data_IF_243805655723
#
_entry.id   IF_243805655723
#
_cell.length_a   1.000
_cell.length_b   1.000
_cell.length_c   1.000
_cell.angle_alpha   90.00
_cell.angle_beta   90.00
_cell.angle_gamma   90.00
#
_symmetry.space_group_name_H-M   'P 1'
#
loop_
_entity.id
_entity.type
_entity.pdbx_description
1 polymer ?
#
# COMPACT_ATOMS: atom_id res chain seq x y z
N UNK A 1 -7.78 17.34 -3.23
CA UNK A 1 -8.23 16.16 -2.29
C UNK A 1 -9.75 15.63 -2.89
N UNK A 2 -10.29 14.67 -3.28
CA UNK A 2 -11.42 14.42 -3.81
C UNK A 2 -12.15 13.70 -2.85
N UNK A 3 -13.38 14.60 -2.37
CA UNK A 3 -14.39 14.45 -1.73
C UNK A 3 -15.00 12.76 -1.25
N UNK A 4 -14.29 12.09 -0.05
CA UNK A 4 -15.35 11.49 0.78
C UNK A 4 -17.02 11.56 0.16
N UNK A 5 -17.67 11.25 -0.90
CA UNK A 5 -19.02 11.08 -0.37
C UNK A 5 -19.41 10.41 0.13
N UNK A 6 -19.86 10.05 1.12
CA UNK A 6 -20.40 9.25 1.59
C UNK A 6 -22.28 9.43 1.15
N UNK A 7 -21.98 8.64 0.08
CA UNK A 7 -23.90 8.86 -0.29
C UNK A 7 -24.09 7.56 0.26
N UNK A 8 -25.53 7.75 1.23
CA UNK A 8 -26.25 7.28 1.93
C UNK A 8 -26.59 5.58 1.76
N UNK A 9 -26.33 5.53 0.63
CA UNK A 9 -27.04 3.89 -0.13
C UNK A 9 -25.53 3.47 0.18
N UNK A 10 -24.64 3.53 0.92
CA UNK A 10 -23.88 2.25 0.98
C UNK A 10 -23.08 2.03 2.60
N UNK A 11 -23.96 2.42 3.19
CA UNK A 11 -23.53 1.64 4.47
C UNK A 11 -23.98 0.51 4.79
N UNK A 12 -23.35 -0.19 5.33
CA UNK A 12 -23.01 -1.16 5.63
C UNK A 12 -22.41 -2.61 4.39
N UNK A 13 -21.85 -1.81 3.76
CA UNK A 13 -21.43 -2.48 2.35
C UNK A 13 -20.05 -3.26 2.28
N UNK A 14 -20.04 -4.40 1.54
CA UNK A 14 -18.21 -4.66 1.78
C UNK A 14 -17.39 -4.01 1.31
N UNK A 15 -16.05 -3.78 1.04
CA UNK A 15 -15.08 -2.61 0.80
C UNK A 15 -15.39 -2.55 -0.62
N UNK A 16 -15.56 -1.13 -1.02
CA UNK A 16 -15.21 -0.93 -3.01
C UNK A 16 -16.72 -1.12 -3.47
N UNK A 17 -17.90 -1.89 -2.16
CA UNK A 17 -18.57 -1.88 -3.22
C UNK A 17 -19.87 -0.87 -2.82
N UNK A 18 -20.98 -0.60 -4.22
CA UNK A 18 -21.28 0.56 -4.09
C UNK A 18 -22.73 -0.27 -4.71
N UNK A 19 -23.99 0.43 -4.61
CA UNK A 19 -25.30 0.04 -5.01
C UNK A 19 -25.68 1.29 -5.79
N UNK A 20 -25.55 0.75 -7.10
CA UNK A 20 -25.68 2.03 -8.27
C UNK A 20 -26.39 1.87 -9.60
N UNK A 21 -27.77 2.25 -10.01
CA UNK A 21 -28.65 1.84 -10.93
C UNK A 21 -29.05 0.55 -10.86
N UNK A 22 -29.70 -0.13 -9.49
CA UNK A 22 -30.56 -0.79 -9.63
C UNK A 22 -29.78 -2.38 -9.34
N UNK A 23 -28.01 -2.32 -9.01
CA UNK A 23 -27.28 -3.35 -8.79
C UNK A 23 -26.44 -2.63 -7.92
N UNK A 24 -25.78 -3.77 -7.39
CA UNK A 24 -24.31 -3.64 -6.53
C UNK A 24 -23.42 -4.20 -7.59
N UNK A 25 -22.59 -3.47 -7.29
CA UNK A 25 -21.26 -3.26 -7.98
C UNK A 25 -19.84 -3.30 -7.32
N UNK A 26 -19.00 -3.82 -7.68
CA UNK A 26 -17.19 -3.66 -7.58
C UNK A 26 -17.11 -2.63 -7.83
N UNK A 27 -16.09 -1.54 -6.97
CA UNK A 27 -15.43 -0.75 -7.87
C UNK A 27 -14.02 -1.16 -7.65
N UNK A 28 -13.57 -1.51 -9.47
CA UNK A 28 -12.23 -2.22 -9.65
C UNK A 28 -11.24 -0.90 -8.98
N UNK A 29 -10.48 -1.76 -8.39
CA UNK A 29 -9.09 -0.85 -7.90
C UNK A 29 -8.62 -0.98 -9.28
N UNK A 30 -7.70 0.45 -9.46
CA UNK A 30 -7.09 1.02 -10.86
C UNK A 30 -5.58 0.06 -11.18
N UNK A 31 -6.09 -0.41 -11.86
CA UNK A 31 -4.46 -1.34 -12.26
C UNK A 31 -5.32 -3.01 -12.31
N UNK A 32 -6.66 -3.45 -11.56
CA UNK A 32 -6.87 -4.43 -11.34
C UNK A 32 -8.11 -4.97 -12.56
N UNK A 33 -8.06 -4.12 -13.51
CA UNK A 33 -9.72 -4.21 -14.58
C UNK A 33 -9.26 -5.34 -15.22
N UNK A 34 -8.36 -5.76 -15.34
CA UNK A 34 -7.66 -6.95 -16.37
C UNK A 34 -8.51 -8.38 -15.51
N UNK A 35 -8.86 -8.37 -14.40
CA UNK A 35 -9.51 -9.20 -13.49
C UNK A 35 -10.93 -9.38 -13.25
N UNK A 36 -11.09 -8.41 -13.84
CA UNK A 36 -12.97 -7.47 -13.95
C UNK A 36 -13.46 -7.65 -15.05
N UNK A 37 -12.63 -7.64 -15.69
CA UNK A 37 -13.18 -7.59 -17.15
C UNK A 37 -13.00 -6.61 -17.72
N UNK A 38 -11.84 -5.80 -17.97
CA UNK A 38 -11.28 -4.34 -18.42
C UNK A 38 -12.26 -3.58 -18.04
N UNK A 39 -13.13 -3.62 -16.99
CA UNK A 39 -14.34 -3.19 -16.76
C UNK A 39 -13.66 -2.18 -14.97
N UNK A 40 -14.02 -0.90 -14.86
CA UNK A 40 -13.50 -0.11 -13.56
C UNK A 40 -14.57 0.09 -12.30
N UNK A 41 -15.62 -0.77 -13.08
CA UNK A 41 -16.67 -1.71 -12.24
C UNK A 41 -16.91 -2.60 -12.66
N UNK A 42 -17.60 -3.38 -11.54
CA UNK A 42 -17.67 -4.62 -12.07
C UNK A 42 -19.67 -4.90 -11.46
N UNK A 43 -20.11 -5.63 -12.69
CA UNK A 43 -21.74 -5.57 -11.57
C UNK A 43 -21.44 -7.02 -11.07
N UNK A 44 -21.68 -7.01 -9.89
CA UNK A 44 -22.25 -7.96 -8.67
C UNK A 44 -23.36 -9.21 -8.91
N UNK A 45 -24.47 -7.91 -8.78
CA UNK A 45 -26.15 -8.13 -9.13
C UNK A 45 -26.59 -7.80 -8.36
N UNK A 46 -28.67 -8.32 -8.95
CA UNK A 46 -29.09 -7.34 -8.66
C UNK A 46 -29.77 -7.23 -7.35
N UNK A 47 -29.28 -8.20 -5.54
CA UNK A 47 -29.94 -8.19 -4.69
C UNK A 47 -28.38 -8.79 -3.70
N UNK A 48 -28.20 -8.35 -2.73
CA UNK A 48 -27.06 -8.88 -1.61
C UNK A 48 -26.45 -10.24 -1.43
N UNK A 49 -27.25 -11.15 -2.67
CA UNK A 49 -27.04 -12.68 -1.73
C UNK A 49 -26.32 -12.85 -3.68
N UNK A 50 -27.13 -12.67 -4.33
CA UNK A 50 -26.34 -12.51 -5.55
C UNK A 50 -25.07 -11.70 -5.93
N UNK A 51 -24.78 -10.63 -5.33
CA UNK A 51 -23.90 -9.49 -5.59
C UNK A 51 -22.60 -10.82 -4.49
N UNK A 52 -23.26 -11.37 -3.15
CA UNK A 52 -21.87 -12.73 -2.59
C UNK A 52 -21.87 -13.27 -3.37
N UNK A 53 -22.38 -13.86 -3.92
CA UNK A 53 -22.56 -15.25 -4.96
C UNK A 53 -21.43 -14.78 -5.83
N UNK A 54 -21.42 -13.66 -6.75
CA UNK A 54 -20.58 -13.29 -8.11
C UNK A 54 -19.72 -13.35 -7.59
N UNK A 55 -19.37 -12.01 -6.63
CA UNK A 55 -17.75 -11.77 -5.93
C UNK A 55 -16.90 -12.97 -5.61
N UNK A 56 -17.55 -13.83 -4.71
CA UNK A 56 -17.26 -15.35 -4.10
C UNK A 56 -17.09 -15.83 -5.15
N UNK A 57 -17.70 -16.22 -6.44
CA UNK A 57 -17.46 -16.82 -7.73
C UNK A 57 -16.15 -16.72 -8.57
N UNK A 58 -16.39 -15.06 -8.21
CA UNK A 58 -14.95 -14.63 -9.23
C UNK A 58 -13.93 -14.65 -8.29
N UNK A 59 -14.14 -14.91 -6.77
CA UNK A 59 -12.44 -14.93 -5.92
C UNK A 59 -12.43 -16.18 -6.11
N UNK A 60 -13.40 -17.26 -6.71
CA UNK A 60 -13.65 -18.84 -6.54
C UNK A 60 -13.00 -19.29 -7.79
N UNK A 61 -13.29 -18.77 -8.33
CA UNK A 61 -12.54 -18.92 -9.68
C UNK A 61 -10.97 -18.64 -9.95
N UNK A 62 -10.23 -17.57 -9.12
CA UNK A 62 -9.39 -17.14 -8.86
C UNK A 62 -8.53 -18.29 -8.18
N UNK A 63 -9.36 -18.94 -7.45
CA UNK A 63 -8.78 -19.72 -5.88
C UNK A 63 -8.59 -21.19 -6.71
N UNK A 64 -9.27 -21.68 -7.47
CA UNK A 64 -9.79 -22.90 -8.18
C UNK A 64 -8.41 -23.11 -8.59
N UNK A 65 -7.75 -22.46 -9.38
CA UNK A 65 -6.19 -22.20 -10.16
C UNK A 65 -5.70 -22.61 -9.49
N UNK A 66 -4.84 -23.91 -9.37
CA UNK A 66 -3.20 -24.24 -9.48
C UNK A 66 -2.74 -23.08 -9.28
N UNK A 67 -2.83 -22.51 -8.26
CA UNK A 67 -1.62 -21.11 -8.58
C UNK A 67 -0.04 -21.78 -8.73
N UNK A 68 0.44 -21.36 -9.50
CA UNK A 68 1.97 -21.79 -10.36
C UNK A 68 2.61 -20.61 -10.60
N UNK A 69 2.39 -19.35 -10.78
CA UNK A 69 2.87 -18.50 -11.08
C UNK A 69 2.86 -17.39 -10.28
N UNK A 70 4.18 -16.29 -10.22
CA UNK A 70 3.99 -15.23 -9.70
C UNK A 70 2.69 -14.00 -10.03
N UNK A 71 2.42 -13.90 -10.98
CA UNK A 71 1.06 -13.13 -11.76
C UNK A 71 0.16 -13.52 -11.09
N UNK A 72 -0.18 -15.09 -11.18
CA UNK A 72 -1.58 -15.34 -10.40
C UNK A 72 -1.46 -14.94 -9.39
N UNK A 73 -0.36 -15.47 -8.44
CA UNK A 73 0.30 -15.41 -6.94
C UNK A 73 -0.39 -13.72 -6.88
N UNK A 74 0.28 -12.89 -7.11
CA UNK A 74 -0.09 -11.21 -7.34
C UNK A 74 -1.46 -10.55 -7.51
N UNK A 75 -2.27 -11.66 -8.28
CA UNK A 75 -3.54 -11.33 -8.73
C UNK A 75 -4.42 -11.40 -7.50
N UNK A 76 -4.07 -12.99 -7.23
CA UNK A 76 -4.97 -13.40 -5.91
C UNK A 76 -5.16 -12.21 -4.44
N UNK A 77 -3.24 -12.04 -4.02
CA UNK A 77 -2.79 -10.85 -2.97
C UNK A 77 -3.73 -10.18 -3.43
N UNK A 78 -3.62 -9.06 -4.46
CA UNK A 78 -4.46 -7.97 -4.68
C UNK A 78 -5.49 -8.12 -4.65
N UNK A 79 -6.39 -9.06 -4.78
CA UNK A 79 -8.06 -8.98 -4.77
C UNK A 79 -8.49 -9.70 -3.19
N UNK A 80 -7.52 -10.49 -2.46
CA UNK A 80 -7.90 -10.96 -0.53
C UNK A 80 -6.96 -10.05 0.25
N UNK A 81 -5.99 -9.47 -0.47
CA UNK A 81 -5.38 -8.94 0.79
C UNK A 81 -5.00 -7.19 1.02
N UNK A 82 -4.77 -6.96 -0.28
CA UNK A 82 -4.61 -5.60 -0.70
C UNK A 82 -6.18 -4.21 -0.14
N UNK A 83 -6.90 -5.16 -0.68
CA UNK A 83 -8.61 -4.25 -0.15
C UNK A 83 -8.21 -3.67 1.12
N UNK A 84 -8.39 -4.86 2.19
CA UNK A 84 -8.36 -4.57 3.57
C UNK A 84 -7.37 -3.38 3.97
N UNK A 85 -6.04 -2.77 3.22
CA UNK A 85 -5.04 -2.09 3.59
C UNK A 85 -5.72 -0.33 3.25
N UNK A 86 -4.73 0.48 3.85
CA UNK A 86 -5.13 1.73 3.31
C UNK A 86 -4.78 2.18 1.96
N UNK A 87 -5.48 3.32 1.92
CA UNK A 87 -5.54 3.63 0.30
C UNK A 87 -4.43 4.33 -0.30
N UNK A 88 -3.81 4.83 0.62
CA UNK A 88 -1.86 4.69 0.30
C UNK A 88 -1.69 3.51 0.34
N UNK A 89 -1.64 2.66 1.18
CA UNK A 89 -0.73 1.27 1.00
C UNK A 89 -1.18 0.77 -0.17
N UNK A 90 -2.75 0.56 -0.30
CA UNK A 90 -3.10 -0.15 -1.91
C UNK A 90 -2.27 0.21 -2.83
N UNK A 91 -1.74 2.04 -2.92
CA UNK A 91 -1.14 2.33 -3.91
C UNK A 91 0.12 1.79 -4.44
N UNK A 92 0.70 2.32 -3.17
CA UNK A 92 2.10 1.39 -3.05
C UNK A 92 2.30 0.03 -3.23
N UNK A 93 1.33 -0.58 -2.86
CA UNK A 93 1.24 -2.28 -3.24
C UNK A 93 1.07 -2.46 -5.04
N UNK A 94 0.36 -1.74 -5.21
CA UNK A 94 -0.37 -1.96 -6.58
C UNK A 94 1.33 -1.54 -7.76
N UNK A 95 1.78 -0.52 -7.14
CA UNK A 95 3.21 -0.11 -8.08
C UNK A 95 4.28 -0.89 -7.84
N UNK A 96 4.34 -1.64 -6.67
CA UNK A 96 5.48 -2.24 -6.30
C UNK A 96 4.96 -4.11 -6.94
N UNK A 97 4.11 -4.68 -6.98
CA UNK A 97 3.88 -5.71 -7.74
C UNK A 97 3.32 -5.63 -9.02
N UNK A 98 3.43 -4.29 -9.89
CA UNK A 98 3.67 -4.14 -11.17
C UNK A 98 5.25 -4.28 -11.25
N UNK A 99 5.88 -3.80 -10.50
CA UNK A 99 7.16 -4.28 -10.89
C UNK A 99 7.22 -5.50 -10.71
N UNK A 100 7.25 -6.54 -9.91
CA UNK A 100 7.68 -7.91 -9.57
C UNK A 100 6.89 -8.20 -10.40
N UNK A 101 5.79 -8.44 -10.93
CA UNK A 101 5.29 -9.07 -11.98
C UNK A 101 6.07 -9.07 -13.12
N UNK A 102 6.25 -7.32 -13.72
CA UNK A 102 7.22 -7.77 -14.75
C UNK A 102 8.11 -7.98 -15.06
N UNK A 103 9.18 -8.48 -14.09
CA UNK A 103 10.80 -8.96 -13.39
C UNK A 103 9.92 -10.19 -13.69
N UNK A 104 9.66 -11.15 -12.50
CA UNK A 104 9.27 -12.59 -12.51
C UNK A 104 7.71 -13.13 -12.31
N UNK A 105 6.58 -12.22 -13.21
CA UNK A 105 5.56 -12.44 -13.22
C UNK A 105 4.94 -14.14 -14.08
N UNK A 106 5.79 -14.48 -14.50
CA UNK A 106 5.57 -15.96 -15.48
C UNK A 106 6.61 -16.97 -14.77
N UNK A 107 7.51 -16.86 -14.00
CA UNK A 107 8.20 -17.40 -13.36
C UNK A 107 6.98 -18.42 -12.64
N UNK A 108 7.56 -19.84 -12.32
CA UNK A 108 6.76 -20.81 -11.07
C UNK A 108 7.45 -20.07 -9.50
N UNK A 109 6.31 -19.86 -8.77
CA UNK A 109 6.37 -19.65 -7.57
C UNK A 109 7.67 -21.01 -6.76
N UNK A 110 7.18 -22.35 -7.17
CA UNK A 110 8.15 -23.55 -6.76
C UNK A 110 9.42 -23.38 -6.59
N UNK A 111 9.81 -22.92 -8.18
CA UNK A 111 10.99 -22.75 -8.64
C UNK A 111 11.98 -21.90 -7.89
N UNK A 112 11.34 -20.94 -7.24
CA UNK A 112 12.08 -19.74 -7.15
C UNK A 112 13.14 -20.61 -5.62
N UNK A 113 14.10 -19.22 -5.48
CA UNK A 113 15.55 -19.87 -4.52
C UNK A 113 15.90 -18.71 -4.10
N UNK A 114 16.70 -18.64 -2.69
CA UNK A 114 16.87 -17.25 -2.07
C UNK A 114 18.16 -16.79 -3.43
N UNK A 115 18.88 -17.11 -4.38
CA UNK A 115 20.18 -16.57 -4.91
C UNK A 115 19.30 -15.82 -6.30
N UNK A 116 18.19 -16.05 -6.84
CA UNK A 116 16.96 -15.41 -7.53
C UNK A 116 16.29 -14.22 -6.39
N UNK A 117 15.95 -13.91 -5.14
CA UNK A 117 15.72 -13.04 -4.53
C UNK A 117 16.85 -12.08 -4.64
N UNK A 118 18.45 -12.26 -4.51
CA UNK A 118 19.86 -11.63 -4.29
C UNK A 118 19.70 -10.88 -6.17
N UNK A 119 19.44 -11.37 -6.75
CA UNK A 119 19.48 -11.17 -7.99
C UNK A 119 18.77 -10.16 -8.28
N UNK A 120 17.39 -10.39 -8.02
CA UNK A 120 16.30 -9.27 -8.00
C UNK A 120 16.68 -8.12 -7.50
N UNK A 121 17.27 -8.15 -5.97
CA UNK A 121 17.55 -7.30 -5.27
C UNK A 121 18.53 -6.39 -6.16
N UNK A 122 19.72 -6.83 -6.66
CA UNK A 122 20.70 -6.32 -7.11
C UNK A 122 20.23 -5.64 -8.15
N UNK A 123 19.71 -6.13 -9.25
CA UNK A 123 19.04 -5.68 -10.48
C UNK A 123 18.57 -4.33 -10.49
N UNK A 124 17.68 -4.29 -8.75
CA UNK A 124 16.56 -3.41 -8.92
C UNK A 124 17.73 -2.03 -8.48
N UNK A 125 18.48 -2.47 -7.04
CA UNK A 125 19.55 -1.32 -6.94
C UNK A 125 20.48 -0.63 -7.97
N UNK A 126 20.57 -1.07 -8.98
CA UNK A 126 21.59 -1.21 -10.64
C UNK A 126 20.52 -0.11 -11.00
N UNK A 127 19.38 -0.48 -11.61
CA UNK A 127 17.79 0.13 -11.91
C UNK A 127 18.04 1.72 -11.43
N UNK A 128 18.27 2.05 -10.41
CA UNK A 128 18.16 3.49 -9.68
C UNK A 128 18.97 4.56 -10.13
N UNK A 129 18.88 5.56 -10.77
CA UNK A 129 19.46 6.76 -10.83
C UNK A 129 19.48 7.29 -9.98
N UNK A 130 18.98 7.11 -8.92
CA UNK A 130 19.15 8.05 -8.04
C UNK A 130 19.81 7.20 -6.55
N UNK A 131 20.49 7.52 -6.12
CA UNK A 131 21.04 6.92 -4.77
C UNK A 131 19.86 6.44 -3.42
N UNK A 132 18.47 5.95 -3.77
CA UNK A 132 17.72 5.62 -3.39
C UNK A 132 17.51 4.37 -3.51
N UNK A 133 18.52 3.64 -4.68
CA UNK A 133 17.95 2.12 -5.39
C UNK A 133 17.71 1.12 -3.74
N UNK A 134 18.84 1.54 -3.06
CA UNK A 134 19.05 0.30 -1.80
C UNK A 134 17.54 0.43 -0.97
N UNK A 135 17.24 1.52 -0.94
CA UNK A 135 15.91 1.57 0.32
C UNK A 135 14.53 1.46 -0.88
N UNK A 136 14.65 1.53 -2.10
CA UNK A 136 13.42 0.95 -3.00
C UNK A 136 13.73 -0.27 -3.33
N UNK A 137 15.15 -0.64 -3.77
CA UNK A 137 14.87 -2.45 -3.43
C UNK A 137 14.08 -3.42 -2.33
N UNK A 138 14.82 -2.63 -0.97
CA UNK A 138 14.29 -3.17 0.13
C UNK A 138 12.69 -3.13 0.14
N UNK A 139 12.06 -2.17 -0.25
CA UNK A 139 10.62 -2.23 0.20
C UNK A 139 9.73 -2.95 -0.92
N UNK A 140 10.48 -3.55 -2.22
CA UNK A 140 10.08 -4.46 -3.29
C UNK A 140 10.28 -5.71 -2.63
N UNK A 141 11.39 -6.13 -2.32
CA UNK A 141 11.86 -7.33 -1.82
C UNK A 141 10.95 -7.60 -0.20
N UNK A 142 10.49 -6.47 0.57
CA UNK A 142 9.85 -6.67 1.66
C UNK A 142 8.32 -7.40 1.46
N UNK A 143 7.83 -6.87 0.07
CA UNK A 143 6.58 -7.09 -0.65
C UNK A 143 6.64 -8.15 -1.01
N UNK A 144 7.61 -8.79 -1.38
CA UNK A 144 8.12 -9.99 -2.03
C UNK A 144 8.41 -11.36 -0.80
N UNK A 145 9.07 -11.35 0.21
CA UNK A 145 8.60 -11.70 1.22
C UNK A 145 7.58 -11.95 1.81
N UNK A 146 6.98 -10.68 1.97
CA UNK A 146 4.96 -11.07 2.75
C UNK A 146 4.21 -11.60 1.44
N UNK A 147 4.67 -11.76 -0.30
CA UNK A 147 4.09 -12.20 -0.52
C UNK A 147 4.54 -14.30 -0.82
N UNK A 148 5.61 -14.58 -0.31
CA UNK A 148 5.94 -15.89 0.00
C UNK A 148 5.14 -16.38 1.43
N UNK A 149 5.06 -15.42 2.60
CA UNK A 149 4.13 -15.70 3.37
C UNK A 149 2.77 -16.29 3.11
N UNK A 150 2.09 -15.61 2.24
CA UNK A 150 1.31 -16.23 1.47
C UNK A 150 0.93 -16.68 0.54
N UNK A 151 1.88 -17.26 -0.01
CA UNK A 151 2.15 -18.40 -0.82
C UNK A 151 1.95 -19.54 0.03
N UNK A 152 2.79 -19.90 0.97
CA UNK A 152 2.51 -20.81 2.19
C UNK A 152 1.21 -20.78 2.50
N UNK A 153 0.91 -19.82 3.11
CA UNK A 153 -0.90 -19.88 3.65
C UNK A 153 -1.80 -20.33 2.64
N UNK A 154 -1.66 -20.11 1.62
CA UNK A 154 -2.34 -20.69 0.56
C UNK A 154 -2.19 -21.60 -0.52
N UNK A 155 -0.97 -22.98 0.41
CA UNK A 155 -0.29 -24.50 -0.13
C UNK A 155 0.09 -23.91 -1.66
N UNK A 156 0.33 -22.93 -1.82
CA UNK A 156 1.10 -23.20 -3.11
C UNK A 156 2.41 -23.40 -3.17
N UNK A 157 3.53 -23.10 -2.03
CA UNK A 157 4.60 -24.01 -1.56
C UNK A 157 5.15 -24.41 -0.11
N UNK A 158 5.71 -25.10 0.01
CA UNK A 158 5.85 -25.85 1.12
C UNK A 158 6.99 -25.13 1.94
N UNK A 159 7.69 -24.70 1.93
CA UNK A 159 9.15 -23.89 2.38
C UNK A 159 9.36 -22.20 2.00
N UNK A 160 9.37 -21.11 2.59
CA UNK A 160 9.22 -19.23 2.46
C UNK A 160 10.90 -19.62 2.44
N UNK A 161 11.53 -19.16 1.11
CA UNK A 161 12.80 -18.86 0.01
C UNK A 161 13.85 -17.66 1.03
N UNK A 162 12.91 -17.06 1.60
CA UNK A 162 13.90 -16.08 1.85
C UNK A 162 13.33 -15.83 3.37
N UNK A 163 13.55 -16.30 4.17
CA UNK A 163 13.46 -16.66 5.64
C UNK A 163 14.63 -17.05 6.37
N UNK A 164 14.91 -17.49 7.63
CA UNK A 164 15.81 -18.27 8.22
C UNK A 164 16.99 -17.63 8.04
N UNK A 165 17.36 -16.53 7.63
CA UNK A 165 18.55 -16.29 7.26
C UNK A 165 19.32 -16.11 5.65
N UNK A 166 18.17 -16.89 4.68
CA UNK A 166 18.51 -16.78 3.38
C UNK A 166 18.30 -15.60 2.53
N UNK A 167 17.77 -14.34 3.24
CA UNK A 167 17.99 -13.54 2.19
C UNK A 167 18.25 -12.58 3.43
N UNK A 168 19.17 -11.58 2.80
CA UNK A 168 19.52 -10.30 3.82
C UNK A 168 18.75 -9.46 2.84
N UNK A 169 18.46 -8.15 3.66
CA UNK A 169 18.05 -6.90 2.78
C UNK A 169 19.39 -5.76 2.51
N UNK A 170 19.48 -4.95 1.74
CA UNK A 170 20.26 -3.84 1.98
C UNK A 170 20.33 -3.40 3.72
N UNK A 171 21.26 -3.17 3.92
CA UNK A 171 21.73 -2.25 5.14
C UNK A 171 20.94 -0.48 4.73
N UNK A 172 20.27 -0.52 6.07
CA UNK A 172 19.20 0.74 5.97
C UNK A 172 20.34 2.23 6.33
N UNK A 173 20.16 2.97 5.01
CA UNK A 173 21.48 4.13 5.17
C UNK A 173 21.89 4.73 6.46
N UNK A 174 22.63 4.81 6.92
CA UNK A 174 22.76 5.39 8.36
C UNK A 174 22.37 6.99 8.17
N UNK A 175 23.38 7.24 6.74
CA UNK A 175 22.99 8.98 6.83
C UNK A 175 21.76 9.57 5.84
N UNK A 176 20.70 9.93 6.81
CA UNK A 176 19.81 11.05 5.96
C UNK A 176 20.53 11.72 4.92
N UNK A 177 20.64 11.69 3.59
CA UNK A 177 21.02 12.51 2.80
C UNK A 177 20.33 14.11 2.36
N UNK A 178 19.51 14.66 3.27
CA UNK A 178 19.27 15.93 4.27
C UNK A 178 20.06 15.91 5.24
N UNK A 179 20.77 17.11 5.32
CA UNK A 179 21.24 17.88 6.23
C UNK A 179 20.25 18.23 7.44
N UNK A 180 20.23 17.32 8.23
CA UNK A 180 18.85 17.86 9.70
C UNK A 180 19.71 18.77 10.94
N UNK A 181 18.37 19.81 11.11
CA UNK A 181 18.75 20.37 11.90
C UNK A 181 19.42 19.67 13.24
N UNK A 182 20.69 19.85 14.13
CA UNK A 182 21.12 18.63 14.93
C UNK A 182 20.46 19.44 16.19
N UNK A 183 19.61 20.74 16.45
CA UNK A 183 19.03 20.85 17.91
C UNK A 183 17.63 21.65 17.44
N UNK A 184 17.01 22.10 18.33
CA UNK A 184 15.56 22.43 18.16
C UNK A 184 16.43 23.79 17.75
N UNK A 185 17.09 24.45 18.87
CA UNK A 185 17.47 25.91 18.99
C UNK A 185 17.96 26.29 17.38
N UNK A 186 18.68 25.33 17.56
CA UNK A 186 19.09 25.54 15.16
C UNK A 186 17.91 26.13 14.46
N UNK A 187 16.89 24.90 14.75
CA UNK A 187 15.65 25.39 13.51
C UNK A 187 14.96 26.72 14.52
N UNK A 188 14.83 27.09 15.41
CA UNK A 188 14.25 28.64 15.93
C UNK A 188 14.82 29.41 15.37
N UNK A 189 16.48 29.74 15.72
CA UNK A 189 17.47 30.52 15.28
C UNK A 189 17.59 30.58 13.94
N UNK A 190 17.21 29.44 13.45
CA UNK A 190 16.59 29.89 11.43
C UNK A 190 15.61 30.29 11.21
N UNK A 191 14.33 30.33 12.12
CA UNK A 191 13.29 30.31 11.84
C UNK A 191 12.47 32.05 10.79
N UNK A 192 13.11 32.97 12.01
CA UNK A 192 12.91 33.97 11.44
C UNK A 192 13.50 34.60 9.60
N UNK A 193 13.72 33.48 8.84
CA UNK A 193 14.23 33.48 7.62
C UNK A 193 13.01 33.56 6.59
N UNK A 194 12.03 32.36 7.46
CA UNK A 194 11.03 32.02 7.14
C UNK A 194 10.15 32.34 6.38
N UNK A 195 9.43 32.11 5.54
CA UNK A 195 8.05 32.96 5.47
C UNK A 195 7.06 32.92 6.56
N UNK A 196 6.16 34.00 6.70
CA UNK A 196 5.28 34.13 8.00
C UNK A 196 4.65 32.77 8.40
N UNK A 197 3.74 32.19 7.47
CA UNK A 197 3.18 30.94 7.69
C UNK A 197 4.31 29.63 7.97
N UNK A 198 4.95 29.81 7.33
CA UNK A 198 5.69 28.57 7.71
C UNK A 198 6.37 29.16 9.24
N UNK A 199 6.43 30.21 10.01
CA UNK A 199 7.03 30.48 10.86
C UNK A 199 5.80 30.01 11.66
N UNK A 200 4.52 30.11 12.04
CA UNK A 200 3.75 29.78 12.34
C UNK A 200 3.68 27.92 12.28
N UNK A 201 3.63 27.38 11.34
CA UNK A 201 3.71 26.12 11.47
C UNK A 201 4.39 25.30 12.12
N UNK A 202 6.27 25.69 12.00
CA UNK A 202 7.53 25.02 12.92
C UNK A 202 6.95 25.45 14.54
N UNK A 203 6.56 26.60 14.82
CA UNK A 203 6.16 26.69 15.65
C UNK A 203 4.87 25.10 16.83
N UNK A 204 3.96 25.05 16.10
CA UNK A 204 2.71 24.31 16.47
C UNK A 204 3.45 23.15 16.20
N UNK A 205 4.21 22.87 15.02
CA UNK A 205 4.81 21.34 14.86
C UNK A 205 5.93 20.95 16.05
N UNK A 206 6.75 21.90 16.85
CA UNK A 206 7.59 21.84 17.71
C UNK A 206 6.70 21.56 18.90
N UNK A 207 5.91 22.44 19.48
CA UNK A 207 4.85 22.58 20.52
C UNK A 207 3.91 21.32 20.59
N UNK A 208 3.34 20.71 19.50
CA UNK A 208 2.54 19.42 19.09
C UNK A 208 3.20 18.21 19.45
N UNK A 209 4.32 18.16 18.43
CA UNK A 209 5.01 17.30 18.01
C UNK A 209 4.32 15.87 16.54
N UNK A 210 2.86 16.60 16.35
CA UNK A 210 1.95 16.11 15.24
C UNK A 210 2.91 15.73 14.07
N UNK A 211 2.59 14.68 13.70
CA UNK A 211 3.07 14.36 11.93
C UNK A 211 2.38 15.58 10.93
N UNK A 212 3.36 15.74 10.19
CA UNK A 212 3.11 17.05 8.92
C UNK A 212 1.56 16.78 8.67
N UNK A 213 1.10 15.62 8.22
CA UNK A 213 -0.49 15.33 8.02
C UNK A 213 -1.37 16.10 8.73
N UNK A 214 -1.48 15.32 9.98
CA UNK A 214 -2.11 15.89 11.39
C UNK A 214 -2.12 17.17 11.34
N UNK A 215 -1.31 17.85 11.44
CA UNK A 215 -0.84 19.39 11.27
C UNK A 215 -1.97 19.99 10.72
N UNK A 216 -1.78 19.90 9.27
CA UNK A 216 -2.52 20.10 7.89
C UNK A 216 -3.59 20.31 7.47
N UNK A 217 -4.04 18.98 8.38
CA UNK A 217 -5.80 18.55 8.77
C UNK A 217 -6.60 19.49 9.82
N UNK A 218 -5.55 20.23 10.79
CA UNK A 218 -6.38 20.97 11.68
C UNK A 218 -7.31 22.13 10.74
N UNK A 219 -7.62 22.44 12.05
CA UNK A 219 -8.85 23.56 11.62
C UNK A 219 -9.31 24.43 13.03
N UNK A 220 -10.32 25.30 12.73
CA UNK A 220 -11.07 26.04 14.21
C UNK A 220 -11.74 25.10 14.73
N UNK A 221 -12.07 24.17 14.23
CA UNK A 221 -13.00 23.35 15.14
C UNK A 221 -12.51 22.53 15.98
N UNK A 222 -11.11 22.24 15.82
CA UNK A 222 -10.09 21.44 16.46
C UNK A 222 -9.64 22.34 18.03
N UNK A 223 -10.01 23.52 17.70
CA UNK A 223 -9.81 24.70 19.10
C UNK A 223 -10.65 24.26 19.87
N UNK A 224 -10.81 23.65 21.22
CA UNK A 224 -11.97 22.96 22.06
C UNK A 224 -11.77 24.63 23.22
N UNK A 225 -12.11 24.08 24.01
CA UNK A 225 -12.21 25.04 25.80
C UNK A 225 -10.68 24.02 26.93
N UNK A 226 -10.84 23.01 26.30
CA UNK A 226 -9.83 21.79 27.46
C UNK A 226 -8.68 21.48 26.47
N UNK A 227 -8.76 22.07 25.23
CA UNK A 227 -7.11 22.32 24.05
C UNK A 227 -7.20 21.90 23.03
N UNK A 228 -6.12 21.79 22.14
CA UNK A 228 -6.46 20.91 21.23
C UNK A 228 -6.67 18.98 20.34
N UNK A 229 -8.13 19.01 19.78
CA UNK A 229 -8.66 18.21 19.93
C UNK A 229 -8.05 17.15 18.43
N UNK A 230 -7.45 16.19 18.25
CA UNK A 230 -6.61 15.95 17.20
C UNK A 230 -6.92 14.49 16.98
N UNK A 231 -7.47 14.15 15.55
CA UNK A 231 -7.70 12.54 15.26
C UNK A 231 -6.37 12.34 14.65
N UNK A 232 -5.72 11.35 14.99
CA UNK A 232 -4.33 11.07 14.53
C UNK A 232 -4.46 10.05 12.92
N UNK A 233 -4.07 10.73 11.99
CA UNK A 233 -4.66 9.79 10.56
C UNK A 233 -3.35 8.62 10.57
N UNK A 234 -2.95 8.48 11.47
CA UNK A 234 -1.55 7.03 11.45
C UNK A 234 -1.41 6.90 12.88
N UNK A 235 -1.75 5.88 13.75
CA UNK A 235 -1.29 5.39 15.23
C UNK A 235 0.44 4.87 14.77
#
# INVERSE_FOLDING_TARGET
MGRKQIIGNHKGLPQRWRFKNGSYRYVVPKGQEANWDGKTEFTLGKNLAEAHRTYAGRIAVGLDNHIKTFGQLIDRYLLQVTPAKSDATQTDEIQIFRKIREMIGHNDVAVFRPQHAYQMRDRIQQEAIKGSGETYANKIMEKLKHLFSKAIEWGVIGEHPMIDSKFKMFPKPKTSQISRAESIDQVWNALHRAVPWMQLYVRLKLLTGLRQVDLLSLTVRNITKEGLLVNLSKT
#
